data_IF_027280321650
#
_entry.id   IF_027280321650
#
_cell.length_a   1.000
_cell.length_b   1.000
_cell.length_c   1.000
_cell.angle_alpha   90.00
_cell.angle_beta   90.00
_cell.angle_gamma   90.00
#
_symmetry.space_group_name_H-M   'P 1'
#
loop_
_entity.id
_entity.type
_entity.pdbx_description
1 polymer ?
#
# COMPACT_ATOMS: atom_id res chain seq x y z
N UNK A 1 -33.95 13.38 -6.33
CA UNK A 1 -32.56 12.77 -7.28
C UNK A 1 -31.58 13.45 -7.19
N UNK A 2 -30.13 12.65 -7.72
CA UNK A 2 -29.30 12.82 -7.85
C UNK A 2 -28.73 13.59 -9.22
N UNK A 3 -28.70 15.26 -9.39
CA UNK A 3 -28.66 15.63 -10.69
C UNK A 3 -27.53 14.57 -11.74
N UNK A 4 -27.45 14.80 -12.78
CA UNK A 4 -26.14 13.56 -13.54
C UNK A 4 -25.07 14.20 -13.02
N UNK A 5 -25.01 15.73 -13.17
CA UNK A 5 -23.62 15.91 -12.97
C UNK A 5 -22.86 15.84 -11.25
N UNK A 6 -23.78 15.39 -10.50
CA UNK A 6 -23.54 15.26 -9.15
C UNK A 6 -22.82 13.34 -9.53
N UNK A 7 -24.00 13.17 -9.98
CA UNK A 7 -23.57 11.64 -10.11
C UNK A 7 -21.63 10.97 -10.68
N UNK A 8 -21.16 12.01 -11.50
CA UNK A 8 -19.99 11.73 -11.99
C UNK A 8 -18.88 12.03 -11.40
N UNK A 9 -19.33 13.31 -10.24
CA UNK A 9 -18.09 13.81 -9.73
C UNK A 9 -17.16 12.76 -8.36
N UNK A 10 -17.48 11.91 -8.25
CA UNK A 10 -16.87 10.87 -7.81
C UNK A 10 -15.79 10.48 -8.47
N UNK A 11 -16.60 9.74 -9.89
CA UNK A 11 -15.71 9.16 -10.76
C UNK A 11 -14.71 9.99 -11.44
N UNK A 12 -15.09 11.04 -11.40
CA UNK A 12 -14.05 12.21 -12.15
C UNK A 12 -12.61 12.19 -10.95
N UNK A 13 -13.07 12.31 -9.99
CA UNK A 13 -11.87 12.02 -8.50
C UNK A 13 -10.93 10.88 -8.86
N UNK A 14 -11.92 9.61 -9.39
CA UNK A 14 -11.52 8.08 -9.23
C UNK A 14 -10.46 8.44 -10.56
N UNK A 15 -10.73 8.78 -11.78
CA UNK A 15 -9.73 9.14 -12.58
C UNK A 15 -8.51 9.98 -12.25
N UNK A 16 -8.55 10.95 -11.42
CA UNK A 16 -7.46 11.79 -10.81
C UNK A 16 -6.34 10.51 -10.28
N UNK A 17 -7.43 9.72 -9.42
CA UNK A 17 -5.89 8.51 -8.42
C UNK A 17 -5.75 8.13 -10.06
N UNK A 18 -6.45 7.21 -10.49
CA UNK A 18 -5.06 6.71 -11.74
C UNK A 18 -4.10 7.32 -12.63
N UNK A 19 -5.08 8.66 -12.94
CA UNK A 19 -3.97 9.62 -13.93
C UNK A 19 -2.65 9.77 -12.97
N UNK A 20 -2.63 10.03 -11.54
CA UNK A 20 -1.10 9.89 -10.52
C UNK A 20 -0.72 8.71 -10.72
N UNK A 21 -0.97 7.42 -10.53
CA UNK A 21 -1.00 6.29 -10.51
C UNK A 21 -0.02 5.99 -11.78
N UNK A 22 -0.83 6.32 -13.07
CA UNK A 22 0.20 6.35 -14.32
C UNK A 22 1.20 6.90 -14.28
N UNK A 23 1.31 8.33 -13.55
CA UNK A 23 2.10 9.76 -13.55
C UNK A 23 3.59 8.73 -12.47
N UNK A 24 2.77 8.71 -11.71
CA UNK A 24 3.77 7.62 -10.36
C UNK A 24 5.11 6.29 -10.98
N UNK A 25 4.14 5.31 -12.08
CA UNK A 25 4.70 4.75 -12.61
C UNK A 25 5.90 5.14 -13.54
N UNK A 26 5.48 6.28 -14.33
CA UNK A 26 6.33 7.06 -15.59
C UNK A 26 7.74 6.88 -14.77
N UNK A 27 7.26 7.83 -13.68
CA UNK A 27 8.03 8.52 -12.88
C UNK A 27 9.08 7.46 -12.38
N UNK A 28 8.70 6.32 -11.73
CA UNK A 28 9.39 5.09 -11.21
C UNK A 28 10.46 4.31 -12.22
N UNK A 29 9.74 4.62 -13.56
CA UNK A 29 10.76 3.89 -14.53
C UNK A 29 11.79 4.52 -14.63
N UNK A 30 11.89 5.84 -14.48
CA UNK A 30 12.97 7.00 -14.94
C UNK A 30 13.68 7.55 -13.49
N UNK A 31 13.43 6.20 -12.26
CA UNK A 31 14.58 6.42 -10.96
C UNK A 31 14.01 7.82 -9.93
N UNK A 32 13.19 7.90 -10.89
CA UNK A 32 12.71 9.89 -10.15
C UNK A 32 11.69 9.38 -8.96
N UNK A 33 12.58 9.00 -7.60
CA UNK A 33 11.74 8.17 -6.92
C UNK A 33 10.72 9.09 -6.02
N UNK A 34 11.44 10.42 -5.67
CA UNK A 34 10.61 11.53 -5.15
C UNK A 34 9.61 11.88 -6.04
N UNK A 35 9.41 11.65 -7.34
CA UNK A 35 8.30 11.89 -7.96
C UNK A 35 7.08 10.82 -7.89
N UNK A 36 7.52 9.57 -8.25
CA UNK A 36 6.71 8.77 -7.81
C UNK A 36 5.73 8.47 -6.62
N UNK A 37 7.13 8.78 -5.26
CA UNK A 37 6.10 8.91 -3.92
C UNK A 37 5.04 9.67 -4.27
N UNK A 38 5.33 11.17 -4.39
CA UNK A 38 4.64 12.13 -4.64
C UNK A 38 3.17 11.94 -5.06
N UNK A 39 3.46 11.43 -6.28
CA UNK A 39 2.58 11.18 -7.33
C UNK A 39 1.62 9.90 -6.61
N UNK A 40 2.29 9.06 -6.10
CA UNK A 40 1.39 7.48 -5.34
C UNK A 40 0.71 8.52 -3.77
N UNK A 41 1.35 9.03 -3.20
CA UNK A 41 0.29 9.84 -2.09
C UNK A 41 -0.55 10.90 -2.30
N UNK A 42 -0.38 11.64 -3.80
CA UNK A 42 -1.61 12.54 -4.15
C UNK A 42 -2.69 11.42 -5.09
N UNK A 43 -2.39 9.91 -5.28
CA UNK A 43 -3.57 9.32 -6.05
C UNK A 43 -4.27 8.54 -4.50
N UNK A 44 -3.49 8.54 -3.11
CA UNK A 44 -4.21 7.90 -2.09
C UNK A 44 -5.30 9.56 -1.88
N UNK A 45 -4.52 10.33 -2.05
CA UNK A 45 -5.70 11.60 -1.39
C UNK A 45 -6.82 11.58 -2.25
N UNK A 46 -6.76 11.39 -3.88
CA UNK A 46 -7.56 11.38 -4.59
C UNK A 46 -9.07 10.05 -3.84
N UNK A 47 -8.34 8.75 -3.88
CA UNK A 47 -9.12 7.96 -3.55
C UNK A 47 -9.82 7.66 -1.92
N UNK A 48 -9.43 8.69 -1.25
CA UNK A 48 -9.74 9.38 0.25
C UNK A 48 -11.10 9.79 -0.40
N UNK A 49 -11.11 11.28 -1.00
CA UNK A 49 -12.24 12.01 -1.13
C UNK A 49 -13.00 11.74 -2.52
N UNK A 50 -12.68 10.53 -3.04
CA UNK A 50 -13.67 10.06 -3.88
C UNK A 50 -14.86 9.15 -2.75
N UNK A 51 -14.39 8.57 -2.42
CA UNK A 51 -15.11 7.31 -1.65
C UNK A 51 -15.97 8.62 -0.37
N UNK A 52 -15.29 9.65 -0.16
CA UNK A 52 -15.51 10.36 0.98
C UNK A 52 -17.04 11.32 -0.16
N UNK A 53 -16.70 11.72 -1.28
CA UNK A 53 -17.61 12.75 -2.01
C UNK A 53 -18.77 11.54 -2.28
N UNK A 54 -18.69 10.40 -2.90
CA UNK A 54 -20.02 9.35 -3.06
C UNK A 54 -20.61 9.56 -2.02
N UNK A 55 -20.13 8.85 -0.43
CA UNK A 55 -20.75 9.27 0.31
C UNK A 55 -21.91 10.47 1.07
N UNK A 56 -20.68 11.51 0.79
CA UNK A 56 -21.68 13.08 0.87
C UNK A 56 -22.53 13.28 -0.20
N UNK A 57 -22.34 13.10 -1.16
CA UNK A 57 -23.81 13.20 -2.32
C UNK A 57 -24.44 12.05 -2.61
N UNK A 58 -24.40 11.12 -1.57
CA UNK A 58 -25.17 9.64 -1.61
C UNK A 58 -25.85 9.01 -3.01
N UNK A 59 -24.77 9.29 -3.92
CA UNK A 59 -24.32 8.40 -4.81
C UNK A 59 -23.38 7.63 -4.81
N UNK A 60 -24.30 5.90 -5.44
CA UNK A 60 -23.19 4.90 -5.71
C UNK A 60 -23.50 4.34 -6.96
N UNK A 61 -22.64 3.61 -7.50
CA UNK A 61 -22.41 2.96 -8.94
C UNK A 61 -21.70 2.14 -9.29
N UNK A 62 -22.38 0.76 -9.50
CA UNK A 62 -21.66 -0.04 -10.05
C UNK A 62 -20.21 -0.02 -10.38
N UNK A 63 -20.23 1.02 -11.39
CA UNK A 63 -19.04 1.40 -12.46
C UNK A 63 -18.07 1.87 -11.77
N UNK A 64 -18.62 2.88 -10.36
CA UNK A 64 -17.52 3.68 -9.84
C UNK A 64 -16.81 2.87 -8.94
N UNK A 65 -17.54 1.90 -8.23
CA UNK A 65 -17.02 0.46 -7.69
C UNK A 65 -15.68 -0.14 -8.57
N UNK A 66 -16.08 -0.36 -9.56
CA UNK A 66 -15.12 -1.02 -10.51
C UNK A 66 -13.92 -0.37 -10.85
N UNK A 67 -14.59 1.15 -11.28
CA UNK A 67 -13.40 2.32 -11.58
C UNK A 67 -11.91 2.50 -10.63
N UNK A 68 -12.73 2.61 -9.05
CA UNK A 68 -11.88 3.02 -8.29
C UNK A 68 -11.08 1.54 -7.82
N UNK A 69 -11.77 0.09 -8.12
CA UNK A 69 -10.46 -1.02 -7.58
C UNK A 69 -9.47 -1.14 -8.82
N UNK A 70 -9.76 -0.53 -10.26
CA UNK A 70 -8.78 -0.37 -11.29
C UNK A 70 -7.92 0.84 -10.55
N UNK A 71 -8.45 1.36 -10.76
CA UNK A 71 -7.27 2.94 -10.01
C UNK A 71 -6.52 2.30 -9.52
N UNK A 72 -6.91 1.74 -8.17
CA UNK A 72 -6.13 1.04 -6.96
C UNK A 72 -5.51 0.27 -7.36
N UNK A 73 -5.60 -0.31 -8.51
CA UNK A 73 -4.34 -1.35 -9.31
C UNK A 73 -3.27 -0.75 -9.93
N UNK A 74 -3.40 0.15 -10.25
CA UNK A 74 -2.65 1.42 -10.77
C UNK A 74 -1.78 1.99 -9.71
N UNK A 75 -2.60 2.43 -9.13
CA UNK A 75 -1.70 3.59 -8.15
C UNK A 75 -1.41 2.54 -7.20
N UNK A 76 -1.73 1.47 -6.54
CA UNK A 76 -1.12 0.72 -5.22
C UNK A 76 -0.73 -0.38 -5.24
N UNK A 77 -0.74 -1.00 -6.86
CA UNK A 77 0.13 -2.11 -7.22
C UNK A 77 1.23 -2.04 -7.91
N UNK A 78 0.54 -1.37 -9.30
CA UNK A 78 1.78 -1.12 -10.31
C UNK A 78 2.72 -0.06 -10.51
N UNK A 79 2.52 1.05 -9.74
CA UNK A 79 3.09 2.09 -9.54
C UNK A 79 4.32 1.74 -8.09
N UNK A 80 3.91 1.21 -7.51
CA UNK A 80 5.27 0.61 -6.14
C UNK A 80 5.98 -0.82 -7.11
N UNK A 81 5.46 -1.64 -7.57
CA UNK A 81 5.83 -2.43 -8.50
C UNK A 81 6.74 -2.00 -9.00
N UNK A 82 6.68 -0.84 -9.81
CA UNK A 82 7.82 0.16 -10.87
C UNK A 82 9.00 0.30 -9.84
N UNK A 83 8.67 1.55 -8.68
CA UNK A 83 9.59 1.28 -7.87
C UNK A 83 10.60 0.47 -7.58
N UNK A 84 10.01 -0.52 -7.39
CA UNK A 84 10.74 -2.03 -7.29
C UNK A 84 11.43 -2.36 -8.06
N UNK A 85 11.05 -2.32 -9.32
CA UNK A 85 11.52 -3.28 -10.68
C UNK A 85 13.15 -1.99 -10.83
N UNK A 86 12.74 -0.83 -10.48
CA UNK A 86 14.11 0.22 -10.66
C UNK A 86 15.12 -0.29 -9.84
N UNK A 87 14.48 0.09 -8.63
CA UNK A 87 15.70 -0.45 -6.98
C UNK A 87 16.14 -2.17 -7.49
N UNK A 88 15.93 -3.08 -8.45
CA UNK A 88 16.45 -4.53 -8.77
C UNK A 88 17.60 -3.81 -9.86
N UNK A 89 17.36 -2.96 -10.23
CA UNK A 89 18.89 -2.23 -11.23
C UNK A 89 20.37 -1.81 -10.26
N UNK A 90 19.61 -0.82 -9.22
CA UNK A 90 20.88 -0.19 -8.54
C UNK A 90 21.10 -1.35 -7.07
N UNK A 91 20.26 -2.47 -6.71
CA UNK A 91 20.68 -3.23 -5.79
C UNK A 91 22.14 -4.20 -6.33
N UNK A 92 23.14 -4.85 -5.17
CA UNK A 92 24.26 -5.63 -5.70
C UNK A 92 23.28 -7.17 -5.92
N UNK A 93 23.95 -7.59 -6.78
CA UNK A 93 23.67 -9.21 -7.45
C UNK A 93 24.83 -10.24 -6.92
N UNK A 94 24.39 -10.73 -5.94
CA UNK A 94 25.40 -12.03 -5.99
C UNK A 94 26.13 -12.52 -7.28
N UNK A 95 27.43 -13.40 -7.21
CA UNK A 95 28.07 -13.91 -8.35
C UNK A 95 27.15 -14.54 -9.14
N UNK A 96 26.82 -15.47 -8.46
CA UNK A 96 25.28 -16.71 -8.91
C UNK A 96 24.29 -16.03 -9.90
N UNK A 97 23.88 -14.87 -9.44
CA UNK A 97 22.70 -14.55 -10.18
C UNK A 97 22.75 -12.79 -11.09
N UNK A 98 23.99 -13.10 -11.31
CA UNK A 98 24.71 -12.02 -12.10
C UNK A 98 24.12 -12.43 -14.07
N UNK A 99 23.59 -13.68 -14.36
CA UNK A 99 23.43 -14.08 -15.46
C UNK A 99 22.11 -13.58 -15.62
N UNK A 100 21.35 -13.19 -14.80
CA UNK A 100 19.47 -13.42 -14.47
C UNK A 100 19.59 -11.86 -14.12
N UNK A 101 20.42 -10.87 -13.94
CA UNK A 101 20.36 -9.55 -13.53
C UNK A 101 19.26 -8.73 -14.67
N UNK A 102 18.97 -8.97 -15.92
CA UNK A 102 17.90 -8.65 -16.41
C UNK A 102 16.95 -9.26 -16.55
N UNK A 103 16.65 -10.12 -15.80
CA UNK A 103 15.30 -10.83 -15.66
C UNK A 103 14.54 -10.82 -14.55
N UNK A 104 15.36 -10.85 -13.43
CA UNK A 104 15.25 -10.63 -11.93
C UNK A 104 14.11 -9.41 -11.64
N UNK A 105 14.52 -8.04 -12.04
CA UNK A 105 13.46 -6.83 -11.89
C UNK A 105 11.76 -7.12 -12.49
N UNK A 106 11.64 -7.70 -13.05
CA UNK A 106 10.34 -8.52 -13.62
C UNK A 106 9.31 -9.02 -12.87
N UNK A 107 10.25 -9.83 -11.84
CA UNK A 107 9.58 -10.05 -10.39
C UNK A 107 8.41 -9.30 -9.71
N UNK A 108 9.25 -8.20 -9.56
CA UNK A 108 9.03 -6.98 -8.84
C UNK A 108 7.49 -6.82 -9.52
N UNK A 109 6.79 -7.12 -10.63
CA UNK A 109 5.18 -7.20 -10.96
C UNK A 109 4.67 -8.56 -10.64
N UNK A 110 4.92 -8.99 -9.57
CA UNK A 110 4.28 -9.84 -8.63
C UNK A 110 3.49 -9.07 -7.42
N UNK A 111 4.21 -7.76 -7.51
CA UNK A 111 3.55 -7.67 -5.86
C UNK A 111 1.86 -6.87 -6.98
N UNK A 112 2.05 -6.06 -7.75
CA UNK A 112 0.76 -5.79 -8.70
C UNK A 112 0.17 -6.96 -8.69
N UNK A 113 0.14 -8.24 -9.33
CA UNK A 113 -0.47 -9.18 -9.36
C UNK A 113 -1.16 -9.40 -8.03
N UNK A 114 -0.52 -9.50 -6.66
CA UNK A 114 -1.14 -9.86 -6.03
C UNK A 114 -2.21 -8.85 -4.82
N UNK A 115 -1.63 -7.30 -5.60
CA UNK A 115 -2.04 -6.43 -5.17
C UNK A 115 -3.89 -6.76 -5.59
N UNK A 116 -3.88 -6.81 -7.01
CA UNK A 116 -5.01 -7.11 -7.83
C UNK A 116 -5.89 -7.64 -7.60
N UNK A 117 -4.95 -9.49 -7.08
CA UNK A 117 -5.73 -10.61 -6.38
C UNK A 117 -6.23 -10.13 -4.99
N UNK A 118 -5.59 -8.91 -3.83
CA UNK A 118 -5.97 -8.86 -3.03
C UNK A 118 -7.21 -8.04 -3.13
N UNK A 119 -7.62 -6.84 -4.24
CA UNK A 119 -8.92 -6.19 -4.56
C UNK A 119 -9.98 -6.87 -4.85
N UNK A 120 -9.77 -7.84 -5.68
CA UNK A 120 -10.81 -8.92 -6.16
C UNK A 120 -11.57 -9.50 -5.19
N UNK A 121 -10.65 -10.26 -4.04
CA UNK A 121 -11.04 -10.91 -3.08
C UNK A 121 -11.26 -10.02 -1.98
N UNK A 122 -11.09 -8.53 -2.03
CA UNK A 122 -11.93 -7.58 -0.87
C UNK A 122 -13.14 -7.43 -1.43
N UNK A 123 -13.68 -7.33 -2.74
CA UNK A 123 -14.75 -7.03 -3.45
C UNK A 123 -15.41 -8.16 -3.12
N UNK A 124 -15.04 -9.28 -3.26
CA UNK A 124 -16.13 -10.74 -2.94
C UNK A 124 -16.23 -10.98 -1.77
N UNK A 125 -15.80 -10.57 -0.51
CA UNK A 125 -15.82 -10.78 0.91
C UNK A 125 -16.73 -9.97 1.70
N UNK A 126 -18.05 -10.73 1.73
CA UNK A 126 -18.54 -9.87 2.49
C UNK A 126 -18.51 -10.16 3.90
N UNK A 127 -17.36 -10.89 4.58
CA UNK A 127 -16.79 -10.68 6.10
C UNK A 127 -16.07 -9.40 6.63
N UNK A 128 -16.27 -8.85 5.85
CA UNK A 128 -14.85 -7.44 5.85
C UNK A 128 -15.59 -6.24 5.91
N UNK A 129 -16.82 -6.16 6.50
CA UNK A 129 -17.72 -5.48 7.17
C UNK A 129 -17.26 -4.51 8.84
N UNK A 130 -16.40 -5.19 9.10
CA UNK A 130 -16.13 -5.24 10.95
C UNK A 130 -14.31 -5.00 10.93
N UNK A 131 -13.60 -5.96 9.91
CA UNK A 131 -12.87 -6.24 9.95
C UNK A 131 -12.00 -6.33 8.69
N UNK A 132 -10.71 -5.63 9.00
CA UNK A 132 -9.32 -5.79 7.53
C UNK A 132 -9.20 -7.20 7.85
N UNK A 133 -9.11 -7.91 6.72
CA UNK A 133 -8.33 -8.94 6.18
C UNK A 133 -7.17 -8.78 5.36
N UNK A 134 -5.57 -8.88 5.58
CA UNK A 134 -4.78 -8.80 4.78
C UNK A 134 -4.29 -7.57 4.42
N UNK A 135 -2.91 -7.06 4.49
CA UNK A 135 -2.43 -5.72 4.39
C UNK A 135 -3.13 -5.43 3.25
N UNK A 136 -3.63 -3.94 3.50
CA UNK A 136 -4.06 -3.18 2.38
C UNK A 136 -3.10 -2.76 1.34
N UNK A 137 -3.87 -2.70 0.27
CA UNK A 137 -2.64 -1.89 -0.55
C UNK A 137 -2.03 -0.89 -1.01
N UNK A 138 -3.02 0.32 -0.39
CA UNK A 138 -2.58 1.87 -0.06
C UNK A 138 -1.47 1.58 0.98
N UNK A 139 -1.90 0.90 2.13
CA UNK A 139 -0.47 0.52 3.27
C UNK A 139 0.51 0.24 2.39
N UNK A 140 0.42 -0.84 1.93
CA UNK A 140 1.32 -1.76 0.97
C UNK A 140 2.09 -0.76 -0.06
N UNK A 141 1.67 0.04 -0.79
CA UNK A 141 2.10 1.57 -1.48
C UNK A 141 3.16 2.30 -0.69
N UNK A 142 2.50 2.80 0.15
CA UNK A 142 3.21 3.86 1.27
C UNK A 142 4.28 3.31 1.70
N UNK A 143 4.27 1.85 2.37
CA UNK A 143 5.32 1.13 3.13
C UNK A 143 6.83 1.16 1.75
N UNK A 144 6.09 0.50 0.54
CA UNK A 144 7.36 1.35 -0.19
C UNK A 144 7.64 2.35 -0.87
N UNK A 145 7.03 3.53 -0.60
CA UNK A 145 7.23 4.63 -0.83
C UNK A 145 8.30 5.37 0.11
N UNK A 146 7.44 4.97 1.66
CA UNK A 146 8.30 5.41 2.59
C UNK A 146 9.60 5.25 2.86
N UNK A 147 9.91 3.84 2.52
CA UNK A 147 11.29 2.93 2.70
C UNK A 147 12.19 3.14 1.56
N UNK A 148 12.13 3.29 0.23
CA UNK A 148 12.69 3.87 -0.69
C UNK A 148 13.49 5.00 -0.43
N UNK A 149 12.42 6.13 0.04
CA UNK A 149 12.81 7.60 0.23
C UNK A 149 13.58 7.49 1.28
N UNK A 150 13.47 6.83 2.92
CA UNK A 150 14.41 7.11 3.59
C UNK A 150 15.42 5.72 3.87
N UNK A 151 15.71 4.60 3.31
CA UNK A 151 16.56 3.78 3.36
C UNK A 151 17.08 3.47 2.00
N UNK A 152 17.01 4.23 0.91
CA UNK A 152 17.34 3.98 -0.36
C UNK A 152 19.32 3.76 -0.60
N UNK A 153 19.86 4.28 0.53
CA UNK A 153 21.00 4.72 0.54
C UNK A 153 22.03 2.94 1.23
N UNK A 154 20.65 2.59 1.68
CA UNK A 154 21.01 1.15 2.58
C UNK A 154 20.83 -0.04 1.83
N UNK A 155 19.36 0.62 1.06
CA UNK A 155 19.16 -0.48 0.12
C UNK A 155 20.04 -0.86 -1.50
N UNK A 156 20.78 0.26 -1.57
CA UNK A 156 21.75 -0.17 -2.49
C UNK A 156 23.16 -0.37 -2.61
N UNK A 157 23.77 -0.60 -1.00
CA UNK A 157 24.80 -0.51 0.22
C UNK A 157 24.78 -2.15 -0.34
N UNK A 158 26.25 -2.39 0.13
CA UNK A 158 26.95 -4.26 -0.40
C UNK A 158 26.30 -4.92 1.17
N UNK A 159 25.80 -4.21 1.49
CA UNK A 159 25.01 -5.38 2.88
C UNK A 159 23.28 -5.72 2.69
N UNK A 160 22.64 -4.82 1.46
CA UNK A 160 21.23 -5.34 0.98
C UNK A 160 21.68 -5.47 -0.56
N UNK A 161 20.94 -6.92 -0.60
CA UNK A 161 21.78 -7.47 -2.40
C UNK A 161 19.65 -7.83 -3.00
N UNK A 162 19.84 -8.22 -4.31
CA UNK A 162 18.73 -8.62 -4.94
C UNK A 162 17.97 -9.99 -4.22
N UNK A 163 18.91 -10.70 -3.50
CA UNK A 163 17.91 -11.70 -2.85
C UNK A 163 17.07 -11.68 -1.95
N UNK A 164 17.85 -10.63 -0.82
CA UNK A 164 16.78 -9.94 0.87
C UNK A 164 15.71 -8.81 -0.37
N UNK A 165 16.22 -8.43 -1.32
CA UNK A 165 14.77 -7.67 -1.70
C UNK A 165 13.84 -8.26 -2.78
N UNK A 166 14.17 -9.41 -3.16
CA UNK A 166 12.99 -10.51 -3.51
C UNK A 166 12.55 -11.21 -2.24
N UNK A 167 13.33 -11.62 -1.72
CA UNK A 167 12.51 -12.18 -0.28
C UNK A 167 11.63 -11.37 0.39
N UNK A 168 12.25 -10.47 0.74
CA UNK A 168 11.39 -8.86 1.20
C UNK A 168 9.82 -8.54 0.44
N UNK A 169 10.05 -8.42 -0.51
CA UNK A 169 8.85 -8.01 -1.64
C UNK A 169 7.69 -9.63 -1.32
N UNK A 170 8.29 -10.89 -1.49
CA UNK A 170 7.52 -11.48 -1.77
C UNK A 170 7.27 -11.88 -0.63
N UNK A 171 7.43 -11.59 0.59
CA UNK A 171 6.63 -11.59 2.12
C UNK A 171 5.39 -10.80 1.88
N UNK A 172 5.83 -9.16 1.45
CA UNK A 172 4.65 -8.46 1.58
C UNK A 172 3.13 -8.76 0.33
N UNK A 173 3.88 -9.65 -0.75
CA UNK A 173 2.70 -10.33 -1.68
C UNK A 173 2.23 -11.21 -0.54
N UNK A 174 2.36 -11.79 -0.03
CA UNK A 174 1.89 -12.44 0.87
C UNK A 174 1.24 -12.05 1.81
N UNK A 175 1.42 -11.25 2.74
CA UNK A 175 0.88 -10.38 3.33
C UNK A 175 -0.06 -9.68 2.84
N UNK A 176 -0.71 -9.39 1.63
CA UNK A 176 -1.20 -8.78 0.74
C UNK A 176 -2.70 -9.72 0.84
N UNK A 177 -2.42 -10.80 0.94
CA UNK A 177 -3.51 -12.04 0.60
C UNK A 177 -3.66 -13.16 1.42
N UNK A 178 -2.85 -12.96 2.86
CA UNK A 178 -2.70 -13.34 3.95
C UNK A 178 -4.36 -12.97 4.62
N UNK A 179 -4.38 -14.25 5.41
CA UNK A 179 -5.84 -14.19 5.80
C UNK A 179 -5.52 -13.38 7.59
N UNK A 180 -4.95 -12.85 7.73
CA UNK A 180 -4.73 -12.26 9.03
C UNK A 180 -5.47 -11.10 9.49
N UNK A 181 -6.12 -11.20 10.16
CA UNK A 181 -7.39 -10.22 10.93
C UNK A 181 -6.08 -8.80 11.14
N UNK A 182 -6.53 -7.62 11.17
CA UNK A 182 -5.79 -6.72 11.46
C UNK A 182 -6.62 -6.06 12.21
N UNK A 183 -6.13 -5.07 13.41
CA UNK A 183 -6.92 -4.45 14.50
C UNK A 183 -7.90 -3.20 13.59
N UNK A 184 -8.71 -3.23 13.65
CA UNK A 184 -10.17 -2.31 13.02
C UNK A 184 -9.43 -0.70 14.23
N UNK A 185 -8.87 0.26 13.90
CA UNK A 185 -8.76 1.50 14.08
C UNK A 185 -9.98 1.93 14.66
N UNK A 186 -10.89 1.83 14.33
CA UNK A 186 -12.33 2.50 14.56
C UNK A 186 -12.25 2.66 16.07
N UNK A 187 -13.00 3.33 16.71
CA UNK A 187 -12.88 3.45 18.45
C UNK A 187 -14.68 3.43 18.09
N UNK A 188 -15.27 2.40 18.99
CA UNK A 188 -16.70 2.07 19.51
C UNK A 188 -16.70 2.93 20.80
N UNK A 189 -15.88 2.87 21.52
CA UNK A 189 -16.05 3.29 22.95
C UNK A 189 -14.44 3.92 23.41
N UNK A 190 -14.00 4.34 24.45
CA UNK A 190 -12.62 4.80 24.76
C UNK A 190 -12.39 4.26 26.06
N UNK A 191 -13.04 3.09 26.51
CA UNK A 191 -12.22 2.27 27.23
C UNK A 191 -11.18 2.03 27.26
N UNK A 192 -9.80 1.97 28.07
CA UNK A 192 -8.78 1.13 28.25
C UNK A 192 -9.19 -0.01 27.80
N UNK A 193 -9.94 -0.75 28.79
CA UNK A 193 -10.25 -2.26 28.85
C UNK A 193 -10.32 -2.85 27.23
N UNK A 194 -11.02 -2.02 26.54
CA UNK A 194 -11.56 -2.58 25.00
C UNK A 194 -11.02 -2.29 24.13
N UNK A 195 -9.27 -1.44 24.47
CA UNK A 195 -9.23 -0.28 23.15
C UNK A 195 -7.64 -0.45 23.26
N UNK A 196 -7.12 -2.11 24.29
CA UNK A 196 -5.17 -1.40 24.87
C UNK A 196 -4.41 -1.38 23.63
N UNK A 197 -4.94 -2.58 22.65
CA UNK A 197 -4.08 -3.08 21.18
C UNK A 197 -3.91 -1.45 20.33
N UNK A 198 -4.79 -1.21 20.29
CA UNK A 198 -4.97 0.40 19.80
C UNK A 198 -4.28 1.72 20.22
N UNK A 199 -4.27 1.69 21.90
CA UNK A 199 -4.08 2.67 22.71
C UNK A 199 -1.90 2.01 22.48
N UNK A 200 -1.12 0.93 22.50
CA UNK A 200 -0.33 0.47 22.46
C UNK A 200 0.01 0.38 20.58
N UNK A 201 -0.67 0.30 20.23
CA UNK A 201 -0.39 0.83 18.81
C UNK A 201 0.20 2.23 18.33
N UNK A 202 -1.43 3.06 18.92
CA UNK A 202 -0.70 4.63 18.97
C UNK A 202 0.53 5.11 19.74
N UNK A 203 0.91 4.21 20.79
CA UNK A 203 1.83 5.22 21.65
C UNK A 203 3.46 4.88 20.63
N UNK A 204 3.34 3.37 20.41
CA UNK A 204 4.24 2.99 19.49
C UNK A 204 4.96 3.47 18.22
N UNK A 205 3.46 4.60 17.78
CA UNK A 205 3.69 5.24 16.66
C UNK A 205 4.42 6.40 16.42
N UNK A 206 4.45 7.00 18.01
CA UNK A 206 5.38 8.04 18.82
C UNK A 206 6.84 8.28 17.94
N UNK A 207 8.01 7.25 18.53
CA UNK A 207 9.11 6.78 18.04
C UNK A 207 9.23 6.69 16.40
N UNK A 208 8.13 6.11 16.04
CA UNK A 208 8.72 6.04 14.51
C UNK A 208 8.26 7.46 13.60
N UNK A 209 8.06 8.42 14.25
CA UNK A 209 8.34 10.27 14.07
C UNK A 209 9.86 10.37 13.67
N UNK A 210 10.15 10.11 14.70
CA UNK A 210 12.06 10.49 14.09
C UNK A 210 13.11 9.58 13.46
N UNK A 211 11.84 8.65 12.41
CA UNK A 211 12.73 8.01 11.52
C UNK A 211 12.46 8.75 10.27
N UNK A 212 12.12 10.17 10.38
CA UNK A 212 12.02 11.19 8.81
C UNK A 212 11.43 10.41 8.15
N UNK A 213 11.46 10.04 6.72
CA UNK A 213 10.82 9.65 5.47
C UNK A 213 10.88 7.99 5.76
N UNK A 214 11.42 7.02 6.64
CA UNK A 214 11.17 5.80 6.77
C UNK A 214 10.09 5.74 8.05
N UNK A 215 9.38 7.15 8.80
CA UNK A 215 8.01 6.90 9.28
C UNK A 215 7.54 5.92 8.76
N UNK A 216 6.53 5.92 7.79
CA UNK A 216 5.54 5.27 7.24
C UNK A 216 5.86 3.82 7.45
N UNK A 217 7.06 3.57 6.57
CA UNK A 217 7.40 2.33 7.04
C UNK A 217 7.71 1.59 8.31
N UNK A 218 7.98 2.20 9.08
CA UNK A 218 8.26 1.86 10.38
C UNK A 218 6.37 1.85 11.46
N UNK A 219 5.56 2.96 10.82
CA UNK A 219 4.26 2.56 11.55
C UNK A 219 3.83 1.36 10.98
N UNK A 220 3.67 0.57 9.27
CA UNK A 220 3.27 -0.22 8.71
C UNK A 220 3.39 -1.34 9.23
N UNK A 221 4.68 -1.79 10.06
CA UNK A 221 5.81 -2.86 10.26
C UNK A 221 5.16 -2.62 11.59
N UNK A 222 4.95 -1.61 12.36
CA UNK A 222 4.44 -1.86 14.19
C UNK A 222 2.87 -2.12 14.04
N UNK A 223 1.97 -1.51 13.14
CA UNK A 223 0.74 -2.39 13.01
C UNK A 223 0.58 -3.47 12.63
N UNK A 224 1.49 -4.14 11.80
CA UNK A 224 1.22 -5.37 11.08
C UNK A 224 1.67 -6.62 12.55
N UNK A 225 3.02 -5.89 13.35
CA UNK A 225 3.25 -7.05 14.56
C UNK A 225 2.24 -6.80 15.89
N UNK A 226 1.72 -5.38 15.81
CA UNK A 226 0.85 -5.14 16.52
C UNK A 226 -0.28 -6.16 16.30
N UNK A 227 -1.20 -6.24 15.23
CA UNK A 227 -2.24 -6.64 14.64
C UNK A 227 -1.83 -8.62 14.92
N UNK A 228 -0.55 -9.09 14.82
CA UNK A 228 -0.46 -10.61 14.93
C UNK A 228 -0.34 -11.07 16.59
N UNK A 229 -0.08 -9.99 17.04
CA UNK A 229 0.27 -9.93 18.68
C UNK A 229 -1.37 -10.16 19.45
N UNK A 230 -1.84 -9.01 19.17
CA UNK A 230 -3.39 -9.03 19.13
C UNK A 230 -4.24 -10.06 18.97
N UNK A 231 -3.90 -10.42 17.79
CA UNK A 231 -4.85 -11.59 17.87
C UNK A 231 -4.53 -12.63 18.38
N UNK A 232 -3.20 -13.09 18.62
CA UNK A 232 -2.65 -14.22 19.62
C UNK A 232 -2.97 -14.38 21.05
N UNK A 233 -2.66 -13.23 21.43
CA UNK A 233 -2.86 -12.72 22.74
C UNK A 233 -4.65 -12.30 23.17
N UNK A 234 -5.53 -11.99 22.27
CA UNK A 234 -7.08 -11.45 22.39
C UNK A 234 -6.92 -10.30 23.35
N UNK A 235 -5.85 -9.03 23.22
CA UNK A 235 -5.60 -8.11 23.88
C UNK A 235 -6.88 -6.79 23.50
#
# INVERSE_FOLDING_TARGET
MANIITRHIPNSITCCNLICGCMATGAAFHGQYHWAVLMIVLGAVFDFFDGMSARALGVSSPIGKELDSLADVVTFGVAPSAIIFYLFHEVVYPEVLQPFKSYIPYSAFLLAAFSALRLAKFNLDTRQTNQFIGLPTPANALFWSSLILGEHAFLVSPRFNAVFLFLFMFLFCMLLVAEVPLIALKFKDYSWANNRAKYIFLVGCLPCFFLGTSCFAAIIMWYMLMSMISNRFRL
#
